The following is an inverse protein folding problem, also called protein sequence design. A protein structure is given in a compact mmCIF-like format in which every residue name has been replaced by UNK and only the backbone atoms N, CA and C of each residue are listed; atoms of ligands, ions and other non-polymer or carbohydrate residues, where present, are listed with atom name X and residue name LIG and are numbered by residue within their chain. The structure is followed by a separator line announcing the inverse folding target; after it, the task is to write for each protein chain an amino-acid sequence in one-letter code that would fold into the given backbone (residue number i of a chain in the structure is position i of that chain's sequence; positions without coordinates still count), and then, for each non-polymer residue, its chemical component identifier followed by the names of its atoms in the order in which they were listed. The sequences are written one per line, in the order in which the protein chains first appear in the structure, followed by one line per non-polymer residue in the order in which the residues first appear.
data_IF_276100684467
#
_entry.id   IF_276100684467
#
_cell.length_a   1.000
_cell.length_b   1.000
_cell.length_c   1.000
_cell.angle_alpha   90.00
_cell.angle_beta   90.00
_cell.angle_gamma   90.00
#
_symmetry.space_group_name_H-M   'P 1'
#
loop_
_entity.id
_entity.type
_entity.pdbx_description
1 polymer ?
#
# COMPACT_ATOMS: atom_id res chain seq x y z
N UNK A 1 16.12 2.12 5.94
CA UNK A 1 14.85 1.86 4.94
C UNK A 1 13.94 1.07 5.87
N UNK A 2 13.43 1.66 6.32
CA UNK A 2 12.53 1.20 7.53
C UNK A 2 11.45 -0.33 7.06
N UNK A 3 11.91 -1.29 8.17
CA UNK A 3 11.00 -2.86 7.64
C UNK A 3 9.84 -2.90 7.39
N UNK A 4 9.15 -2.22 6.32
CA UNK A 4 7.88 -2.21 5.75
C UNK A 4 7.16 -3.86 6.21
N UNK A 5 7.81 -4.57 5.69
CA UNK A 5 7.85 -6.05 5.89
C UNK A 5 7.29 -6.49 7.74
N UNK A 6 7.88 -5.47 8.83
CA UNK A 6 8.04 -5.92 10.26
C UNK A 6 6.11 -5.17 10.14
N UNK A 7 5.60 -3.92 9.76
CA UNK A 7 4.45 -3.52 9.42
C UNK A 7 2.85 -4.66 8.51
N UNK A 8 3.92 -5.02 7.92
CA UNK A 8 2.88 -6.21 7.14
C UNK A 8 3.20 -7.62 8.11
N UNK A 9 3.75 -8.36 8.62
CA UNK A 9 3.62 -9.01 9.55
C UNK A 9 2.99 -8.74 10.94
N UNK A 10 2.91 -7.73 11.32
CA UNK A 10 1.87 -7.03 12.30
C UNK A 10 0.75 -6.81 12.05
N UNK A 11 0.55 -6.74 10.50
CA UNK A 11 -1.15 -6.92 10.41
C UNK A 11 -1.58 -8.19 9.32
N UNK A 12 -0.68 -8.97 8.65
CA UNK A 12 -0.70 -10.64 8.65
C UNK A 12 -1.19 -11.24 9.51
N UNK A 13 -2.16 -11.35 10.15
CA UNK A 13 -2.92 -12.17 11.05
C UNK A 13 -2.91 -13.70 10.93
N UNK A 14 -3.07 -13.74 9.87
CA UNK A 14 -3.23 -15.40 9.04
C UNK A 14 -1.57 -16.19 8.90
N UNK A 15 -1.10 -15.37 8.77
CA UNK A 15 0.55 -15.48 8.06
C UNK A 15 0.61 -16.83 6.95
N UNK A 16 -0.67 -16.24 5.57
CA UNK A 16 -0.43 -16.81 4.61
C UNK A 16 0.68 -15.66 3.53
N UNK A 17 1.26 -14.81 4.21
CA UNK A 17 1.71 -14.06 3.44
C UNK A 17 1.20 -12.81 2.36
N UNK A 18 -0.56 -13.05 2.48
CA UNK A 18 -0.76 -11.72 1.83
C UNK A 18 -1.85 -10.55 2.71
N UNK A 19 -1.99 -9.13 2.22
CA UNK A 19 -2.90 -8.56 3.03
C UNK A 19 -3.84 -8.35 2.11
N UNK A 20 -4.98 -9.01 2.08
CA UNK A 20 -6.80 -8.67 1.20
C UNK A 20 -6.87 -7.39 1.67
N UNK A 21 -7.74 -6.83 0.22
CA UNK A 21 -8.07 -5.77 0.06
C UNK A 21 -9.26 -4.79 1.64
N UNK A 22 -9.80 -5.91 2.19
CA UNK A 22 -10.48 -6.08 3.13
C UNK A 22 -9.66 -5.64 4.57
N UNK A 23 -8.19 -6.22 4.76
CA UNK A 23 -7.65 -6.20 5.51
C UNK A 23 -6.86 -4.66 5.43
N UNK A 24 -6.28 -4.60 4.19
CA UNK A 24 -5.59 -2.95 3.97
C UNK A 24 -6.39 -1.86 3.75
N UNK A 25 -7.77 -2.08 3.49
CA UNK A 25 -8.77 -0.61 3.81
C UNK A 25 -8.14 -0.19 5.24
N UNK A 26 -8.64 -0.45 6.38
CA UNK A 26 -8.47 0.34 7.34
C UNK A 26 -7.31 0.35 7.63
N UNK A 27 -5.73 -0.28 6.92
CA UNK A 27 -4.32 -0.44 7.42
C UNK A 27 -3.79 1.64 6.61
N UNK A 28 -4.51 1.06 5.55
CA UNK A 28 -4.45 2.71 4.52
C UNK A 28 -4.80 4.02 4.82
N UNK A 29 -6.50 3.38 5.72
CA UNK A 29 -7.04 4.80 6.47
C UNK A 29 -6.26 5.28 7.66
N UNK A 30 -5.58 4.39 8.39
CA UNK A 30 -5.03 4.45 9.14
C UNK A 30 -4.13 6.09 8.92
N UNK A 31 -3.47 6.14 8.09
CA UNK A 31 -2.19 6.97 7.23
C UNK A 31 -3.27 8.68 7.53
N UNK A 32 -4.60 8.44 7.83
CA UNK A 32 -5.26 9.88 7.38
C UNK A 32 -5.67 10.49 6.09
N UNK A 33 -5.52 9.98 5.13
CA UNK A 33 -5.21 10.32 3.76
C UNK A 33 -7.01 10.31 3.15
N UNK A 34 -7.47 10.94 2.59
CA UNK A 34 -9.23 10.35 1.83
C UNK A 34 -8.64 9.55 1.20
N UNK A 35 -10.26 8.79 1.14
CA UNK A 35 -10.88 7.37 1.01
C UNK A 35 -10.18 7.58 -0.88
N UNK A 36 -10.12 8.55 -1.84
CA UNK A 36 -9.89 8.66 -2.90
C UNK A 36 -8.50 8.24 -3.29
N UNK A 37 -7.73 8.63 -2.37
CA UNK A 37 -6.17 9.04 -2.60
C UNK A 37 -6.07 7.24 -2.21
N UNK A 38 -6.56 7.08 -1.12
CA UNK A 38 -6.29 5.36 -0.47
C UNK A 38 -6.96 4.10 -1.68
N UNK A 39 -7.70 4.64 -2.53
CA UNK A 39 -8.10 3.77 -3.39
C UNK A 39 -6.75 3.91 -4.57
N UNK A 40 -6.67 5.08 -5.28
CA UNK A 40 -5.73 5.42 -5.90
C UNK A 40 -4.11 4.70 -5.41
N UNK A 41 -3.82 4.66 -4.30
CA UNK A 41 -2.53 4.30 -3.96
C UNK A 41 -2.82 2.07 -4.10
N UNK A 42 -3.90 2.22 -3.36
CA UNK A 42 -4.36 0.90 -3.87
C UNK A 42 -4.10 -0.09 -5.15
N UNK A 43 -4.76 0.81 -5.99
CA UNK A 43 -4.63 0.72 -7.81
C UNK A 43 -3.40 0.82 -8.57
N UNK A 44 -2.43 1.35 -7.34
CA UNK A 44 -0.80 1.67 -8.12
C UNK A 44 -0.21 0.59 -6.96
N UNK A 45 -0.82 0.22 -6.29
CA UNK A 45 0.11 -1.20 -5.42
C UNK A 45 -0.14 -2.12 -5.89
N UNK A 46 -1.10 -2.62 -5.99
CA UNK A 46 -2.20 -3.90 -6.33
C UNK A 46 -1.58 -4.32 -8.21
N UNK A 47 -0.26 -4.90 -8.35
CA UNK A 47 0.51 -5.32 -9.20
C UNK A 47 -0.37 -6.25 -10.20
N UNK A 48 -0.52 -7.01 -9.53
CA UNK A 48 -0.84 -8.54 -9.61
C UNK A 48 -2.65 -8.50 -9.99
N UNK A 49 -2.96 -7.38 -9.20
CA UNK A 49 -4.86 -7.01 -9.83
C UNK A 49 -5.96 -8.11 -9.00
N UNK A 50 -5.25 -9.17 -8.32
CA UNK A 50 -5.74 -9.75 -7.36
C UNK A 50 -6.54 -9.66 -6.38
N UNK A 51 -6.50 -8.65 -5.85
CA UNK A 51 -7.05 -7.81 -4.59
C UNK A 51 -6.43 -8.45 -3.40
N UNK A 52 -5.47 -8.49 -3.47
CA UNK A 52 -4.72 -8.46 -2.05
C UNK A 52 -3.15 -7.90 -2.17
N UNK A 53 -2.59 -7.89 -1.15
CA UNK A 53 -0.87 -7.19 -1.18
C UNK A 53 0.15 -8.12 -0.77
N UNK A 54 0.77 -8.72 -1.52
CA UNK A 54 2.15 -8.91 -1.39
C UNK A 54 2.94 -8.10 -0.03
N UNK A 55 4.32 -8.98 0.42
CA UNK A 55 5.33 -7.65 1.34
C UNK A 55 5.87 -6.94 0.26
N UNK A 56 5.94 -7.15 -1.22
CA UNK A 56 6.47 -5.87 -2.16
C UNK A 56 5.45 -4.88 -1.77
N UNK A 57 4.10 -5.50 -2.59
CA UNK A 57 3.37 -4.09 -2.95
C UNK A 57 2.55 -3.76 -1.72
N UNK A 58 2.75 -4.84 -0.11
CA UNK A 58 2.17 -3.60 0.56
C UNK A 58 3.42 -2.41 1.15
N UNK A 59 4.52 -2.72 0.77
CA UNK A 59 6.27 -1.74 0.79
C UNK A 59 5.57 -0.76 0.00
N UNK A 60 5.07 -1.02 -1.68
CA UNK A 60 5.28 -0.03 -2.10
C UNK A 60 3.76 0.45 -1.89
N UNK A 61 2.64 0.16 -1.17
CA UNK A 61 1.38 1.33 -0.89
C UNK A 61 2.02 1.66 0.22
N UNK A 62 2.77 1.67 1.40
CA UNK A 62 3.50 2.02 2.32
C UNK A 62 4.41 3.52 2.23
N UNK A 63 4.77 3.06 1.14
CA UNK A 63 6.33 3.95 0.21
C UNK A 63 5.17 5.05 -0.11
N UNK A 64 4.20 4.74 -1.14
CA UNK A 64 3.29 5.67 -1.62
C UNK A 64 2.66 6.26 -0.32
N UNK A 65 2.02 6.00 0.46
CA UNK A 65 1.50 6.88 1.85
C UNK A 65 2.31 7.82 2.51
N UNK A 66 3.96 7.15 2.47
CA UNK A 66 4.63 7.98 2.95
C UNK A 66 4.81 9.19 2.38
N UNK A 67 4.70 9.30 0.64
CA UNK A 67 5.07 10.15 -0.05
C UNK A 67 4.53 10.74 -0.08
N UNK A 68 3.16 10.52 0.42
CA UNK A 68 2.10 11.62 0.25
C UNK A 68 1.54 12.42 1.16
N UNK A 69 2.23 11.93 2.73
CA UNK A 69 2.22 12.28 4.10
C UNK A 69 3.29 13.66 4.14
N UNK A 70 4.30 13.11 3.85
CA UNK A 70 5.14 14.41 3.39
C UNK A 70 5.53 15.58 2.58
N UNK A 71 4.14 15.41 2.16
CA UNK A 71 3.79 16.81 0.98
C UNK A 71 4.06 16.66 -0.12
N UNK A 72 4.52 15.21 -0.74
CA UNK A 72 4.57 14.77 -2.03
C UNK A 72 3.26 14.69 -2.89
N UNK A 73 3.30 15.14 -3.93
CA UNK A 73 2.11 15.11 -5.08
C UNK A 73 1.94 13.46 -5.20
N UNK A 74 1.01 12.48 -4.50
CA UNK A 74 0.69 11.65 -5.00
C UNK A 74 0.92 11.42 -7.23
N UNK A 75 1.82 10.47 -7.29
CA UNK A 75 2.03 10.48 -9.04
C UNK A 75 0.78 9.97 -9.20
N UNK A 76 0.25 10.63 -10.46
CA UNK A 76 -1.22 10.21 -11.03
C UNK A 76 -0.68 9.26 -11.73
N UNK A 77 -0.11 8.59 -11.96
CA UNK A 77 0.17 7.75 -12.59
C UNK A 77 1.76 6.82 -12.42
N UNK A 78 1.85 5.49 -11.83
CA UNK A 78 2.92 4.69 -12.01
C UNK A 78 3.92 5.32 -13.07
N UNK A 79 5.06 5.72 -12.42
CA UNK A 79 6.30 6.05 -13.99
C UNK A 79 6.46 4.82 -14.42
N UNK A 80 6.12 4.25 -16.00
CA UNK A 80 6.74 2.88 -16.24
C UNK A 80 7.94 2.32 -16.17
N UNK A 81 9.00 3.11 -15.33
CA UNK A 81 9.92 2.55 -14.94
C UNK A 81 9.61 1.49 -13.36
N UNK A 82 8.50 1.09 -12.96
CA UNK A 82 8.16 0.08 -12.07
C UNK A 82 7.64 -1.25 -12.41
N UNK A 83 7.09 -1.08 -13.94
CA UNK A 83 6.59 -2.11 -15.31
C UNK A 83 7.75 -3.15 -15.02
#
# INVERSE_FOLDING_TARGET
VASYIALFHQHDSDHDGFISGQQARPILAESGLPVQELRRIWDLSDLTKDGMLDAREFAVAMHLIEIRKKDGVLPTSLPQQLL
#
